data_IF_055438667160
#
_entry.id   IF_055438667160
#
_cell.length_a   1.000
_cell.length_b   1.000
_cell.length_c   1.000
_cell.angle_alpha   90.00
_cell.angle_beta   90.00
_cell.angle_gamma   90.00
#
_symmetry.space_group_name_H-M   'P 1'
#
loop_
_entity.id
_entity.type
_entity.pdbx_description
1 polymer ?
#
# COMPACT_ATOMS: atom_id res chain seq x y z
N UNK A 1 23.09 9.02 3.90
CA UNK A 1 22.97 7.59 2.51
C UNK A 1 24.25 6.52 3.04
N UNK A 2 23.64 5.62 3.28
CA UNK A 2 24.34 4.55 3.39
C UNK A 2 25.86 4.35 2.40
N UNK A 3 27.43 3.85 2.98
CA UNK A 3 27.91 3.72 2.17
C UNK A 3 28.15 2.98 0.32
N UNK A 4 27.24 1.50 0.65
CA UNK A 4 27.29 0.98 -0.58
C UNK A 4 26.24 1.48 -1.55
N UNK A 5 25.36 2.62 -1.35
CA UNK A 5 24.45 3.27 -2.23
C UNK A 5 24.98 5.08 -2.36
N UNK A 6 26.23 5.46 -1.88
CA UNK A 6 26.65 6.33 -2.18
C UNK A 6 27.26 7.16 -3.60
N UNK A 7 26.63 8.15 -4.52
CA UNK A 7 26.96 7.63 -5.86
C UNK A 7 26.28 7.34 -6.63
N UNK A 8 25.74 6.22 -6.24
CA UNK A 8 24.86 5.16 -7.11
C UNK A 8 23.14 5.55 -7.21
N UNK A 9 22.72 6.24 -6.20
CA UNK A 9 21.00 6.75 -5.91
C UNK A 9 21.31 8.07 -5.73
N UNK A 10 19.90 8.65 -5.86
CA UNK A 10 20.33 10.36 -4.96
C UNK A 10 18.63 9.75 -4.22
N UNK A 11 18.76 10.41 -2.96
CA UNK A 11 17.72 10.50 -2.19
C UNK A 11 17.40 11.80 -1.43
N UNK A 12 15.92 11.72 -1.97
CA UNK A 12 15.16 13.23 -1.40
C UNK A 12 14.35 13.11 -0.49
N UNK A 13 14.31 13.98 0.85
CA UNK A 13 12.77 13.82 1.75
C UNK A 13 12.13 14.92 1.35
N UNK A 14 10.65 13.96 1.24
CA UNK A 14 9.68 14.32 0.49
C UNK A 14 8.42 15.30 1.39
N UNK A 15 8.06 16.04 1.43
CA UNK A 15 7.01 16.58 1.36
C UNK A 15 5.95 17.36 0.64
N UNK A 16 4.43 16.77 0.50
CA UNK A 16 3.76 17.56 0.03
C UNK A 16 2.76 17.66 0.46
N UNK A 17 1.87 18.62 0.80
CA UNK A 17 0.74 19.54 1.17
C UNK A 17 -0.24 19.02 0.62
N UNK A 18 -1.54 18.63 1.26
CA UNK A 18 -2.33 17.59 1.66
C UNK A 18 -3.79 18.04 2.31
N UNK A 19 -4.59 19.10 1.14
CA UNK A 19 -5.94 19.80 2.14
C UNK A 19 -6.84 18.57 2.94
N UNK A 20 -6.81 19.42 4.02
CA UNK A 20 -7.63 18.66 4.90
C UNK A 20 -7.30 17.33 5.50
N UNK A 21 -6.35 17.02 5.68
CA UNK A 21 -5.31 16.06 6.41
C UNK A 21 -3.75 16.44 6.50
N UNK A 22 -3.08 15.51 7.35
CA UNK A 22 -1.86 15.58 7.53
C UNK A 22 -1.17 15.42 6.24
N UNK A 23 -0.03 16.38 5.67
CA UNK A 23 1.03 16.41 4.35
C UNK A 23 0.94 14.86 4.24
N UNK A 24 1.35 14.68 2.97
CA UNK A 24 2.41 13.53 2.26
C UNK A 24 3.58 13.73 2.83
N UNK A 25 4.43 12.51 3.69
CA UNK A 25 5.63 12.74 4.27
C UNK A 25 6.44 11.37 3.50
N UNK A 26 7.19 11.68 2.75
CA UNK A 26 8.13 10.12 1.84
C UNK A 26 9.63 10.59 1.29
N UNK A 27 10.24 9.40 1.13
CA UNK A 27 11.28 9.07 0.77
C UNK A 27 11.11 9.12 -0.58
N UNK A 28 11.75 10.23 -1.92
CA UNK A 28 11.84 9.49 -2.68
C UNK A 28 13.98 8.93 -3.45
N UNK A 29 13.32 7.87 -4.16
CA UNK A 29 14.93 7.31 -4.43
C UNK A 29 14.65 7.03 -5.83
N UNK A 30 15.71 7.41 -6.66
CA UNK A 30 15.99 7.44 -7.94
C UNK A 30 17.38 6.92 -8.12
N UNK A 31 18.08 5.86 -9.64
CA UNK A 31 19.21 5.68 -9.91
C UNK A 31 19.79 7.58 -10.07
N UNK A 32 21.17 7.61 -9.76
CA UNK A 32 22.13 8.53 -10.04
C UNK A 32 22.27 8.76 -11.73
N UNK A 33 22.49 9.54 -12.15
CA UNK A 33 22.66 9.53 -13.58
C UNK A 33 22.44 10.94 -14.28
N UNK A 34 22.70 11.45 -15.68
CA UNK A 34 22.56 12.22 -16.41
C UNK A 34 20.85 13.18 -16.36
N UNK A 35 21.49 14.15 -16.32
CA UNK A 35 19.98 15.22 -16.37
C UNK A 35 19.10 15.40 -17.23
N UNK A 36 17.82 15.14 -17.16
CA UNK A 36 16.73 15.05 -18.37
C UNK A 36 16.65 13.19 -18.20
N UNK A 37 17.24 12.58 -17.33
CA UNK A 37 16.70 10.92 -17.39
C UNK A 37 15.77 10.68 -16.73
N UNK A 38 14.56 10.24 -17.55
CA UNK A 38 13.34 9.89 -17.30
C UNK A 38 13.22 8.22 -17.04
N UNK A 39 12.45 7.92 -15.53
CA UNK A 39 12.40 6.68 -15.17
C UNK A 39 10.57 6.05 -14.87
N UNK A 40 10.54 4.79 -15.20
CA UNK A 40 9.18 4.19 -14.83
C UNK A 40 9.21 4.34 -13.24
N UNK A 41 8.02 4.33 -12.87
CA UNK A 41 8.10 5.14 -11.65
C UNK A 41 7.18 4.49 -10.67
N UNK A 42 7.37 4.37 -9.33
CA UNK A 42 6.75 2.89 -8.13
C UNK A 42 6.45 4.03 -7.04
N UNK A 43 5.25 3.78 -6.53
CA UNK A 43 5.21 4.53 -5.02
C UNK A 43 4.67 2.98 -4.29
N UNK A 44 5.42 2.98 -3.09
CA UNK A 44 5.56 2.50 -2.10
C UNK A 44 5.08 2.50 -0.66
N UNK A 45 4.38 1.42 -0.13
CA UNK A 45 3.20 1.90 1.10
C UNK A 45 3.89 0.58 2.27
N UNK A 46 4.66 1.28 3.29
CA UNK A 46 4.65 -0.30 4.58
C UNK A 46 3.69 -0.70 5.28
N UNK A 47 4.01 -1.37 5.59
CA UNK A 47 2.86 -2.30 6.53
C UNK A 47 1.84 -1.51 7.84
N UNK A 48 1.17 -1.99 8.26
CA UNK A 48 1.03 -1.05 9.61
C UNK A 48 1.86 -1.22 10.74
N UNK A 49 1.77 -0.26 11.76
CA UNK A 49 2.77 0.43 12.37
C UNK A 49 3.03 1.39 12.44
N UNK A 50 3.70 2.57 13.24
CA UNK A 50 4.07 3.77 13.02
C UNK A 50 5.56 4.01 12.62
N UNK A 51 6.10 4.47 11.53
CA UNK A 51 7.49 4.24 11.51
C UNK A 51 7.94 5.41 10.46
N UNK A 52 8.93 5.46 10.03
CA UNK A 52 9.23 6.50 9.26
C UNK A 52 9.66 5.63 7.53
N UNK A 53 8.89 6.31 6.38
CA UNK A 53 9.37 5.97 5.41
C UNK A 53 10.64 5.32 4.62
N UNK A 54 10.72 5.02 3.76
CA UNK A 54 11.99 4.36 3.86
C UNK A 54 12.57 4.08 2.26
N UNK A 55 14.21 4.69 2.04
CA UNK A 55 15.03 4.87 0.91
C UNK A 55 14.74 3.25 0.35
N UNK A 56 14.21 3.17 -1.36
CA UNK A 56 14.07 2.18 -1.83
C UNK A 56 15.10 1.87 -2.82
N UNK A 57 16.45 1.69 -2.35
CA UNK A 57 17.25 1.08 -3.21
C UNK A 57 17.28 0.14 -3.68
N UNK A 58 16.53 -0.99 -3.29
CA UNK A 58 16.65 -2.07 -4.02
C UNK A 58 15.95 -1.74 -5.49
N UNK A 59 14.32 -1.37 -5.66
CA UNK A 59 14.02 -1.19 -6.30
C UNK A 59 14.50 0.13 -7.22
N UNK A 60 14.76 1.38 -6.74
CA UNK A 60 15.82 2.32 -7.84
C UNK A 60 16.95 1.67 -8.50
N UNK A 61 17.86 0.39 -7.72
CA UNK A 61 18.22 -0.57 -8.54
C UNK A 61 18.11 -1.09 -9.78
N UNK A 62 16.93 -1.27 -9.56
CA UNK A 62 16.10 -1.89 -11.15
C UNK A 62 15.84 -0.66 -12.22
N UNK A 63 15.96 0.27 -11.71
CA UNK A 63 15.75 1.65 -13.07
C UNK A 63 14.91 2.60 -12.55
N UNK A 64 14.21 2.45 -11.43
CA UNK A 64 13.01 2.67 -10.75
C UNK A 64 13.05 4.36 -10.54
N UNK A 65 12.32 4.88 -10.27
CA UNK A 65 11.80 6.64 -9.62
C UNK A 65 10.80 5.92 -8.06
N UNK A 66 11.59 5.61 -7.01
CA UNK A 66 10.52 5.02 -5.93
C UNK A 66 10.56 6.18 -5.13
N UNK A 67 9.17 5.99 -5.07
CA UNK A 67 8.31 7.38 -3.75
C UNK A 67 8.06 6.03 -2.88
N UNK A 68 8.52 6.32 -1.31
CA UNK A 68 8.26 5.43 -0.37
C UNK A 68 7.50 6.37 0.85
N UNK A 69 6.24 5.96 0.93
CA UNK A 69 5.18 6.83 1.88
C UNK A 69 4.94 7.07 2.91
N UNK A 70 5.30 7.75 3.62
CA UNK A 70 5.26 7.53 5.12
C UNK A 70 3.07 7.45 5.15
N UNK A 71 2.97 6.71 5.91
CA UNK A 71 0.88 6.04 5.60
C UNK A 71 0.84 7.29 6.37
N UNK A 72 1.14 7.88 7.97
CA UNK A 72 0.76 8.68 8.77
C UNK A 72 0.91 9.79 8.32
N UNK A 73 1.23 10.40 7.58
CA UNK A 73 2.28 12.03 7.22
C UNK A 73 2.71 12.29 8.03
N UNK A 74 3.52 11.70 8.95
CA UNK A 74 4.31 12.18 10.59
C UNK A 74 5.80 12.35 9.69
N UNK A 75 6.65 13.44 10.43
CA UNK A 75 7.92 12.89 10.38
C UNK A 75 8.82 11.44 9.76
N UNK A 76 9.84 11.66 8.83
CA UNK A 76 10.72 10.77 8.70
C UNK A 76 11.97 10.57 9.31
N UNK A 77 12.81 10.21 9.49
CA UNK A 77 14.48 9.68 9.65
C UNK A 77 14.15 10.00 11.71
N UNK A 78 12.96 9.86 12.05
CA UNK A 78 12.99 9.58 13.73
C UNK A 78 13.39 8.65 14.40
N UNK A 79 14.00 8.73 15.49
CA UNK A 79 14.26 6.81 15.74
C UNK A 79 13.46 5.81 16.49
N UNK A 80 13.92 4.84 16.81
CA UNK A 80 12.44 3.88 16.63
C UNK A 80 12.42 4.00 17.82
N UNK A 81 12.61 4.36 18.44
CA UNK A 81 12.09 4.98 20.45
C UNK A 81 11.04 6.19 20.33
N UNK A 82 10.82 6.82 19.26
CA UNK A 82 10.30 8.20 18.73
C UNK A 82 9.01 7.39 18.62
N UNK A 83 9.02 6.12 17.31
CA UNK A 83 7.64 5.86 16.51
C UNK A 83 6.82 5.03 17.72
N UNK A 84 7.95 4.32 18.27
CA UNK A 84 7.51 3.26 19.23
C UNK A 84 6.44 3.85 20.18
N UNK A 85 6.97 5.32 20.83
CA UNK A 85 5.97 5.93 21.96
C UNK A 85 5.28 6.67 21.27
N UNK A 86 4.82 7.21 19.98
CA UNK A 86 3.67 7.70 18.94
C UNK A 86 3.11 6.79 18.69
N UNK A 87 3.47 5.72 18.61
CA UNK A 87 2.02 4.71 18.50
C UNK A 87 1.93 4.26 19.86
N UNK A 88 2.27 3.71 21.11
CA UNK A 88 1.71 3.66 22.21
C UNK A 88 1.16 4.89 23.06
N UNK A 89 1.22 6.30 22.32
CA UNK A 89 0.03 7.67 22.97
C UNK A 89 -0.40 8.34 21.85
N UNK A 90 -0.03 8.97 21.21
CA UNK A 90 -0.80 9.90 20.10
C UNK A 90 -2.04 8.72 18.78
N UNK A 91 -1.15 7.65 18.77
CA UNK A 91 -1.58 6.84 17.69
C UNK A 91 -1.78 5.62 17.81
N UNK A 92 -2.27 5.53 19.29
CA UNK A 92 -2.75 4.03 19.84
C UNK A 92 -4.09 3.89 19.51
N UNK A 93 -4.31 2.67 18.34
CA UNK A 93 -5.30 2.08 17.83
C UNK A 93 -5.76 3.38 17.14
N UNK A 94 -4.91 3.73 16.38
CA UNK A 94 -5.31 4.44 14.70
C UNK A 94 -6.20 4.33 14.11
N UNK A 95 -6.30 2.59 13.72
CA UNK A 95 -6.71 1.85 12.82
C UNK A 95 -8.73 1.77 13.30
N UNK A 96 -9.16 2.79 14.00
CA UNK A 96 -10.21 2.48 14.99
C UNK A 96 -11.03 3.80 14.91
N UNK A 97 -10.38 4.69 14.87
CA UNK A 97 -10.19 6.13 15.00
C UNK A 97 -11.37 6.51 13.84
N UNK A 98 -12.70 7.24 14.22
CA UNK A 98 -13.41 7.56 13.64
C UNK A 98 -14.30 6.45 12.72
N UNK A 99 -14.27 5.33 13.02
CA UNK A 99 -14.67 4.42 12.77
C UNK A 99 -16.25 3.84 12.19
N UNK A 100 -17.12 4.53 12.69
CA UNK A 100 -18.50 4.83 12.74
C UNK A 100 -18.56 5.93 11.52
N UNK A 101 -17.91 6.93 11.46
CA UNK A 101 -18.02 7.70 9.99
C UNK A 101 -17.42 7.66 8.99
N UNK A 102 -17.80 7.34 7.88
CA UNK A 102 -16.92 7.80 6.54
C UNK A 102 -16.26 9.11 6.08
N UNK A 103 -16.70 10.05 6.85
CA UNK A 103 -15.65 10.82 6.68
C UNK A 103 -14.59 11.25 8.19
N UNK A 104 -14.52 10.57 8.68
CA UNK A 104 -13.90 10.66 10.47
C UNK A 104 -12.73 9.53 10.10
N UNK A 105 -13.44 8.90 9.30
CA UNK A 105 -12.61 7.32 9.83
C UNK A 105 -10.95 7.49 9.58
N UNK A 106 -10.02 7.25 9.94
CA UNK A 106 -8.62 7.76 9.86
C UNK A 106 -8.00 6.99 8.62
N UNK A 107 -8.77 6.28 8.08
CA UNK A 107 -7.65 6.08 6.86
C UNK A 107 -8.55 6.82 5.43
N UNK A 108 -9.70 7.89 5.57
CA UNK A 108 -9.69 9.26 4.89
C UNK A 108 -8.68 10.24 4.38
N UNK A 109 -7.99 10.33 5.76
CA UNK A 109 -7.26 10.89 6.13
C UNK A 109 -5.72 10.21 5.00
N UNK A 110 -5.68 9.15 5.27
CA UNK A 110 -4.84 7.78 4.68
C UNK A 110 -4.56 7.98 3.12
N UNK A 111 -5.96 7.63 2.82
CA UNK A 111 -6.10 7.80 1.27
C UNK A 111 -6.14 9.06 0.16
N UNK A 112 -6.50 9.70 0.99
CA UNK A 112 -6.11 11.68 0.93
C UNK A 112 -4.27 11.43 0.10
N UNK A 113 -3.99 11.31 1.17
CA UNK A 113 -2.26 11.44 0.91
C UNK A 113 -1.58 10.47 0.15
N UNK A 114 -2.04 9.42 0.10
CA UNK A 114 -2.15 8.20 -1.37
C UNK A 114 -2.54 9.10 -2.62
N UNK A 115 -3.85 9.54 -2.81
CA UNK A 115 -3.82 10.22 -4.68
C UNK A 115 -2.83 11.37 -4.39
N UNK A 116 -2.62 12.38 -3.29
CA UNK A 116 -2.04 13.26 -3.17
C UNK A 116 -0.56 12.61 -3.89
N UNK A 117 -0.05 11.37 -2.96
CA UNK A 117 1.62 11.08 -3.58
C UNK A 117 1.85 10.65 -4.90
N UNK A 118 0.50 9.76 -5.51
CA UNK A 118 -0.02 9.54 -6.99
C UNK A 118 0.52 10.77 -7.71
N UNK A 119 -0.38 11.77 -7.54
CA UNK A 119 -0.40 13.62 -8.26
C UNK A 119 1.28 13.88 -8.38
N UNK A 120 1.90 13.91 -7.05
CA UNK A 120 2.99 14.43 -7.28
C UNK A 120 3.99 13.78 -7.97
N UNK A 121 4.18 12.44 -7.80
CA UNK A 121 4.76 11.37 -8.64
C UNK A 121 4.89 11.67 -10.21
N UNK A 122 3.13 11.72 -10.82
CA UNK A 122 2.86 12.02 -11.98
C UNK A 122 3.14 13.57 -12.52
N UNK A 123 3.70 14.25 -11.56
CA UNK A 123 3.80 15.91 -12.01
C UNK A 123 5.52 15.90 -12.10
N UNK A 124 6.81 15.10 -11.68
CA UNK A 124 7.26 14.81 -12.05
C UNK A 124 8.08 15.16 -12.92
N UNK A 125 9.71 15.78 -13.55
CA UNK A 125 9.87 16.02 -14.87
C UNK A 125 10.76 14.83 -15.22
N UNK A 126 11.17 13.75 -14.35
CA UNK A 126 11.81 12.73 -14.55
C UNK A 126 10.88 11.10 -14.10
N UNK A 127 9.68 11.41 -14.37
CA UNK A 127 8.76 10.33 -14.36
C UNK A 127 8.44 10.33 -15.98
N UNK A 128 9.08 8.65 -16.37
CA UNK A 128 8.73 8.63 -18.37
C UNK A 128 7.20 8.34 -18.66
N UNK A 129 6.60 9.00 -17.86
CA UNK A 129 5.02 9.53 -18.22
C UNK A 129 3.77 8.19 -18.62
N UNK A 130 4.40 7.15 -18.35
CA UNK A 130 3.88 5.82 -18.97
C UNK A 130 3.55 4.78 -17.51
N UNK A 131 4.26 4.86 -16.88
CA UNK A 131 4.41 3.00 -15.94
C UNK A 131 4.28 3.63 -14.54
N UNK A 132 3.36 4.26 -13.82
CA UNK A 132 2.56 3.71 -12.49
C UNK A 132 2.66 2.85 -11.56
N UNK A 133 3.53 2.28 -11.15
CA UNK A 133 3.74 0.74 -10.39
C UNK A 133 3.01 1.69 -9.16
N UNK A 134 2.41 0.73 -8.24
CA UNK A 134 1.95 0.73 -7.13
C UNK A 134 1.78 -0.50 -6.07
N UNK A 135 2.92 -0.60 -4.74
CA UNK A 135 3.24 -1.60 -4.27
C UNK A 135 3.27 -1.25 -2.31
N UNK A 136 2.99 -2.46 -1.75
CA UNK A 136 2.32 -3.03 -0.39
C UNK A 136 2.53 -4.11 -0.14
N UNK A 137 2.97 -4.28 1.52
CA UNK A 137 2.25 -5.26 2.17
C UNK A 137 1.32 -5.10 3.07
N UNK A 138 0.62 -5.62 3.24
CA UNK A 138 -0.46 -5.85 4.43
C UNK A 138 -1.22 -4.23 4.45
N UNK A 139 -1.07 -3.42 5.42
CA UNK A 139 -1.87 -1.72 5.24
C UNK A 139 -1.21 -1.68 3.89
N UNK A 140 0.36 -1.87 3.51
CA UNK A 140 0.49 -1.06 2.29
C UNK A 140 -0.28 -1.69 1.33
N UNK A 141 -0.25 -3.20 0.99
CA UNK A 141 -1.17 -3.57 -0.15
C UNK A 141 -2.44 -3.62 -0.13
N UNK A 142 -3.25 -3.12 0.63
CA UNK A 142 -4.50 -2.31 0.96
C UNK A 142 -4.69 -0.65 0.00
N UNK A 143 -3.44 -0.42 0.73
CA UNK A 143 -3.40 0.92 0.00
C UNK A 143 -2.76 1.07 -1.98
N UNK A 144 -1.95 -0.19 -2.21
CA UNK A 144 -1.58 -0.30 -3.28
C UNK A 144 -2.61 -0.65 -4.19
N UNK A 145 -3.89 -1.47 -3.85
CA UNK A 145 -4.81 -2.25 -4.32
C UNK A 145 -6.22 -0.86 -4.48
N UNK A 146 -6.30 0.03 -3.21
CA UNK A 146 -6.95 1.43 -3.59
C UNK A 146 -6.27 2.51 -4.36
N UNK A 147 -4.79 2.83 -4.45
CA UNK A 147 -4.42 3.64 -5.32
C UNK A 147 -5.26 3.30 -6.23
N UNK A 148 -4.57 1.44 -6.78
CA UNK A 148 -5.03 1.76 -8.44
C UNK A 148 -6.73 2.04 -8.90
N UNK A 149 -7.41 1.35 -7.87
CA UNK A 149 -8.84 1.43 -8.09
C UNK A 149 -9.30 3.10 -8.24
N UNK A 150 -8.45 3.89 -7.94
CA UNK A 150 -8.37 5.23 -7.21
C UNK A 150 -8.12 5.84 -8.41
N UNK A 151 -6.73 5.62 -9.26
CA UNK A 151 -6.50 6.02 -10.33
C UNK A 151 -6.13 5.27 -11.35
N UNK A 152 -7.23 4.86 -12.24
CA UNK A 152 -7.14 4.41 -13.40
C UNK A 152 -5.55 4.85 -14.38
N UNK A 153 -5.18 5.81 -14.39
CA UNK A 153 -3.59 5.80 -15.25
C UNK A 153 -2.18 4.82 -14.47
N UNK A 154 -2.50 4.03 -12.74
CA UNK A 154 -1.48 2.79 -12.56
C UNK A 154 -1.48 1.55 -13.31
N UNK A 155 -0.55 1.58 -13.82
CA UNK A 155 -0.38 0.49 -14.97
C UNK A 155 -0.06 -1.01 -14.25
N UNK A 156 0.51 -1.13 -12.77
CA UNK A 156 0.95 -2.08 -12.08
C UNK A 156 0.66 -2.46 -11.37
N UNK A 157 0.18 -3.10 -10.16
CA UNK A 157 -0.06 -3.09 -8.76
C UNK A 157 0.21 -4.43 -8.46
N UNK A 158 1.10 -4.29 -7.01
CA UNK A 158 1.59 -5.33 -6.01
C UNK A 158 1.40 -5.18 -4.59
N UNK A 159 0.39 -6.22 -4.54
CA UNK A 159 0.14 -6.42 -3.09
C UNK A 159 0.32 -7.35 -2.24
N UNK A 160 1.31 -7.42 -1.13
CA UNK A 160 1.56 -8.55 -0.39
C UNK A 160 0.36 -8.85 0.58
N UNK A 161 0.03 -9.90 0.65
CA UNK A 161 -0.97 -10.42 2.11
C UNK A 161 -1.54 -8.95 2.42
N UNK A 162 -2.91 -8.49 1.08
CA UNK A 162 -3.17 -7.40 1.41
C UNK A 162 -4.33 -7.61 2.55
N UNK A 163 -4.20 -6.33 3.13
CA UNK A 163 -5.27 -6.05 4.73
C UNK A 163 -6.59 -5.06 4.03
N UNK A 164 -7.31 -5.11 5.20
CA UNK A 164 -8.35 -4.03 4.83
C UNK A 164 -9.38 -4.54 4.38
N UNK A 165 -9.17 -5.84 3.73
CA UNK A 165 -10.54 -7.33 2.44
C UNK A 165 -11.31 -7.62 3.31
N UNK A 166 -12.67 -7.47 2.36
CA UNK A 166 -14.02 -8.21 3.20
C UNK A 166 -14.43 -7.89 4.33
N UNK A 167 -14.19 -6.31 4.40
CA UNK A 167 -14.39 -5.98 5.89
C UNK A 167 -15.93 -6.77 6.34
N UNK A 168 -16.97 -7.04 5.29
CA UNK A 168 -18.06 -7.41 5.72
C UNK A 168 -18.47 -8.78 6.35
N UNK A 169 -17.04 -9.64 5.76
CA UNK A 169 -16.54 -10.98 6.11
C UNK A 169 -17.77 -11.74 7.46
N UNK A 170 -18.02 -10.75 9.00
CA UNK A 170 -18.16 -11.31 9.84
C UNK A 170 -19.53 -11.28 10.02
N UNK A 171 -20.52 -10.64 8.80
CA UNK A 171 -21.50 -10.41 8.68
C UNK A 171 -22.60 -11.87 7.82
N UNK A 172 -21.69 -12.75 7.21
CA UNK A 172 -21.68 -13.96 6.36
C UNK A 172 -20.71 -14.86 6.90
N UNK A 173 -20.65 -14.65 8.24
CA UNK A 173 -20.06 -15.87 9.57
C UNK A 173 -18.63 -16.17 8.99
N UNK A 174 -17.88 -15.38 8.09
CA UNK A 174 -16.50 -15.72 7.97
C UNK A 174 -15.81 -15.05 8.94
N UNK A 175 -14.38 -14.94 9.02
CA UNK A 175 -13.24 -14.42 9.60
C UNK A 175 -12.82 -13.31 8.55
N UNK A 176 -12.83 -11.96 8.66
CA UNK A 176 -11.82 -10.61 7.99
C UNK A 176 -10.61 -10.99 8.25
N UNK A 177 -10.14 -9.90 7.22
CA UNK A 177 -8.97 -9.40 7.65
C UNK A 177 -8.21 -8.36 8.46
N UNK A 178 -7.51 -8.26 8.75
CA UNK A 178 -6.96 -6.93 9.53
C UNK A 178 -7.69 -5.83 8.99
N UNK A 179 -7.95 -4.24 9.75
CA UNK A 179 -8.05 -4.37 11.30
C UNK A 179 -9.08 -5.66 11.81
N UNK A 180 -10.09 -6.13 11.43
CA UNK A 180 -11.51 -6.76 11.92
C UNK A 180 -12.30 -5.34 12.58
N UNK A 181 -12.59 -4.19 12.36
CA UNK A 181 -13.66 -3.69 12.36
C UNK A 181 -15.05 -3.75 12.87
N UNK A 182 -15.56 -4.67 11.75
CA UNK A 182 -16.63 -5.07 12.71
C UNK A 182 -16.87 -6.28 13.55
N UNK A 183 -17.19 -5.90 14.87
CA UNK A 183 -17.90 -6.94 15.92
C UNK A 183 -19.01 -7.46 16.00
N UNK A 184 -19.24 -8.96 16.22
CA UNK A 184 -20.78 -9.18 15.84
C UNK A 184 -20.99 -9.84 17.73
N UNK A 185 -22.83 -9.28 17.27
CA UNK A 185 -22.83 -9.19 19.09
C UNK A 185 -24.52 -10.08 18.56
N UNK A 186 -24.80 -11.13 19.04
CA UNK A 186 -26.35 -11.65 18.83
C UNK A 186 -26.69 -11.83 17.54
N UNK A 187 -26.12 -12.12 16.66
CA UNK A 187 -25.80 -12.53 14.70
C UNK A 187 -26.21 -11.19 14.04
N UNK A 188 -25.84 -10.16 15.31
CA UNK A 188 -25.78 -8.56 14.16
C UNK A 188 -24.35 -7.59 14.54
N UNK A 189 -24.07 -6.90 13.48
CA UNK A 189 -23.05 -5.94 13.93
C UNK A 189 -23.03 -5.29 15.19
N UNK A 190 -22.07 -5.19 15.96
CA UNK A 190 -22.14 -4.74 17.56
C UNK A 190 -22.31 -3.03 17.11
N UNK A 191 -22.00 -2.75 16.25
CA UNK A 191 -22.36 -1.04 15.90
C UNK A 191 -22.36 -0.80 14.34
N UNK A 192 -23.69 -0.60 14.09
CA UNK A 192 -24.17 -0.99 12.39
C UNK A 192 -23.26 0.29 11.99
N UNK A 193 -23.21 1.40 12.48
CA UNK A 193 -22.32 2.54 12.01
C UNK A 193 -20.91 2.34 11.78
N UNK A 194 -20.29 1.60 12.51
CA UNK A 194 -18.80 1.16 11.71
C UNK A 194 -18.97 0.38 10.77
N UNK A 195 -20.07 -0.94 11.35
CA UNK A 195 -20.23 -1.68 9.48
C UNK A 195 -20.27 -1.16 8.43
N UNK A 196 -21.43 0.36 8.26
CA UNK A 196 -21.53 1.07 7.36
C UNK A 196 -20.48 1.65 6.67
N UNK A 197 -19.85 2.12 7.49
CA UNK A 197 -18.68 3.27 7.38
C UNK A 197 -17.06 2.50 6.87
N UNK A 198 -17.69 1.53 7.47
CA UNK A 198 -15.92 1.03 7.31
C UNK A 198 -16.34 0.25 5.50
N UNK A 199 -17.46 -0.43 5.00
CA UNK A 199 -17.33 -0.70 3.66
C UNK A 199 -17.19 0.29 2.79
N UNK A 200 -17.11 1.78 2.93
CA UNK A 200 -15.88 2.30 1.98
C UNK A 200 -14.56 2.62 1.84
N UNK A 201 -14.09 2.14 2.60
CA UNK A 201 -12.48 1.51 3.15
C UNK A 201 -12.30 0.28 2.82
N UNK A 202 -13.18 -0.96 1.98
CA UNK A 202 -12.72 -2.00 2.06
C UNK A 202 -12.13 -2.03 0.58
N UNK A 203 -10.78 -2.80 0.66
CA UNK A 203 -9.95 -3.36 -0.50
C UNK A 203 -10.43 -3.77 -1.64
N UNK A 204 -11.50 -5.16 -1.27
CA UNK A 204 -12.39 -5.93 -2.32
C UNK A 204 -13.09 -4.72 -3.14
N UNK A 205 -13.75 -3.55 -2.79
CA UNK A 205 -14.35 -2.80 -3.61
C UNK A 205 -13.45 -1.85 -4.39
N UNK A 206 -11.88 -1.27 -4.00
CA UNK A 206 -11.36 -0.59 -5.30
C UNK A 206 -11.01 -1.72 -6.28
N UNK A 207 -10.41 -2.65 -5.33
CA UNK A 207 -9.87 -4.42 -6.33
C UNK A 207 -10.91 -4.16 -7.62
N UNK A 208 -12.18 -4.02 -7.19
CA UNK A 208 -13.30 -4.25 -8.28
C UNK A 208 -13.26 -3.19 -9.19
N UNK A 209 -12.65 -2.16 -9.20
CA UNK A 209 -12.01 -1.05 -9.99
C UNK A 209 -11.12 -1.31 -11.03
N UNK A 210 -9.58 -1.83 -10.53
CA UNK A 210 -8.84 -2.43 -11.73
C UNK A 210 -8.95 -2.85 -12.73
N UNK A 211 -9.31 -2.41 -13.72
CA UNK A 211 -9.83 -2.76 -15.38
C UNK A 211 -8.64 -3.04 -15.89
N UNK A 212 -7.37 -2.36 -16.04
CA UNK A 212 -6.69 -2.38 -17.10
C UNK A 212 -5.14 -2.62 -16.46
N UNK A 213 -4.77 -2.78 -15.42
CA UNK A 213 -3.31 -2.77 -14.23
C UNK A 213 -3.16 -4.18 -14.49
N UNK A 214 -1.96 -4.77 -14.43
CA UNK A 214 -1.16 -6.05 -14.42
C UNK A 214 -1.10 -5.85 -12.59
N UNK A 215 -1.96 -6.97 -12.44
CA UNK A 215 -2.00 -7.24 -11.19
C UNK A 215 -1.23 -8.39 -10.30
N UNK A 216 -0.54 -8.49 -9.44
CA UNK A 216 0.27 -9.80 -8.58
C UNK A 216 -0.82 -9.67 -7.01
N UNK A 217 -0.77 -10.49 -6.36
CA UNK A 217 -1.05 -10.59 -5.34
C UNK A 217 -0.70 -11.83 -4.37
N UNK A 218 -0.12 -11.53 -3.18
CA UNK A 218 0.47 -12.56 -2.45
C UNK A 218 -0.07 -12.85 -1.53
N UNK A 219 -0.21 -14.36 -1.31
CA UNK A 219 -1.18 -14.31 0.14
C UNK A 219 -0.36 -16.06 0.72
N UNK A 220 -0.32 -15.91 2.23
CA UNK A 220 0.04 -16.90 3.20
C UNK A 220 -1.13 -17.97 3.27
N UNK A 221 -1.10 -18.82 3.08
CA UNK A 221 -1.83 -19.82 3.20
C UNK A 221 -2.73 -19.82 4.98
N UNK A 222 -1.62 -19.76 5.65
CA UNK A 222 -1.64 -19.54 7.26
C UNK A 222 -1.46 -18.57 8.28
N UNK A 223 -1.67 -17.45 7.09
CA UNK A 223 -1.91 -16.42 7.24
C UNK A 223 -3.36 -15.87 8.75
N UNK A 224 -3.00 -15.32 9.79
CA UNK A 224 -4.09 -15.22 10.53
C UNK A 224 -4.61 -13.59 10.57
N UNK A 225 -3.90 -12.77 10.11
CA UNK A 225 -3.48 -11.60 10.48
C UNK A 225 -4.76 -10.65 8.88
N UNK A 226 -4.33 -10.80 8.04
CA UNK A 226 -4.91 -10.87 6.36
C UNK A 226 -5.23 -12.79 5.59
N UNK A 227 -6.37 -12.51 6.47
CA UNK A 227 -6.73 -14.28 6.38
C UNK A 227 -6.83 -14.68 4.83
N UNK A 228 -6.28 -15.84 4.24
CA UNK A 228 -6.69 -15.81 2.64
C UNK A 228 -7.92 -15.67 2.12
N UNK A 229 -9.38 -16.00 2.93
CA UNK A 229 -10.20 -15.81 2.66
C UNK A 229 -10.75 -14.41 1.74
N UNK A 230 -9.98 -13.65 2.83
CA UNK A 230 -10.38 -12.29 2.48
C UNK A 230 -9.69 -11.62 1.88
N UNK A 231 -8.49 -11.95 1.52
CA UNK A 231 -7.36 -11.67 0.13
C UNK A 231 -7.62 -12.19 -1.17
N UNK A 232 -8.41 -13.34 -0.97
CA UNK A 232 -8.55 -13.86 -2.20
C UNK A 232 -10.58 -13.23 -2.59
N UNK A 233 -11.31 -12.48 -1.50
CA UNK A 233 -12.45 -11.65 -2.15
C UNK A 233 -11.49 -10.36 -2.69
N UNK A 234 -10.82 -9.96 -2.37
CA UNK A 234 -9.96 -8.70 -2.72
C UNK A 234 -9.85 -9.36 -4.54
N UNK A 235 -9.00 -10.03 -4.55
CA UNK A 235 -8.52 -10.73 -5.61
C UNK A 235 -9.49 -11.06 -6.68
N UNK A 236 -10.48 -12.05 -6.51
CA UNK A 236 -11.39 -12.28 -7.17
C UNK A 236 -12.50 -10.70 -8.21
N UNK A 237 -12.35 -10.00 -7.00
CA UNK A 237 -12.53 -8.70 -7.22
C UNK A 237 -12.52 -8.49 -8.35
N UNK A 238 -11.10 -8.35 -8.89
CA UNK A 238 -10.49 -7.41 -9.62
C UNK A 238 -10.93 -8.02 -10.65
N UNK A 239 -11.41 -7.05 -12.13
CA UNK A 239 -11.89 -7.32 -13.33
C UNK A 239 -10.14 -7.40 -14.48
N UNK A 240 -9.27 -6.75 -14.03
CA UNK A 240 -8.54 -6.86 -15.14
C UNK A 240 -8.53 -8.80 -15.67
N UNK A 241 -7.94 -8.89 -16.86
CA UNK A 241 -7.63 -9.99 -17.31
C UNK A 241 -6.22 -10.45 -16.80
N UNK A 242 -5.15 -9.40 -16.56
CA UNK A 242 -4.00 -9.27 -16.39
C UNK A 242 -3.63 -9.74 -15.15
N UNK A 243 -3.92 -10.42 -13.98
CA UNK A 243 -4.04 -10.60 -12.58
C UNK A 243 -3.67 -11.76 -12.23
N UNK A 244 -3.02 -12.06 -11.02
CA UNK A 244 -1.84 -12.95 -11.03
C UNK A 244 -2.23 -13.34 -9.19
N UNK A 245 -2.40 -14.53 -8.23
CA UNK A 245 -2.17 -14.62 -7.13
C UNK A 245 -1.10 -15.35 -6.89
N UNK A 246 -0.25 -15.71 -6.27
CA UNK A 246 0.38 -16.69 -5.51
C UNK A 246 0.61 -17.22 -4.28
N UNK A 247 0.01 -18.48 -4.06
CA UNK A 247 0.29 -19.03 -2.58
C UNK A 247 1.09 -19.15 -2.48
N UNK A 248 1.01 -19.47 -0.84
CA UNK A 248 2.48 -19.85 -0.27
C UNK A 248 2.09 -20.41 1.00
N UNK A 249 2.08 -21.93 1.25
CA UNK A 249 1.45 -22.53 1.78
C UNK A 249 1.53 -22.98 3.24
N UNK A 250 2.76 -22.39 3.85
CA UNK A 250 3.26 -22.48 4.86
C UNK A 250 3.48 -20.96 5.44
N UNK A 251 3.66 -20.01 4.53
CA UNK A 251 3.44 -18.62 5.09
C UNK A 251 2.29 -18.55 6.11
N UNK A 252 2.57 -17.66 7.18
CA UNK A 252 1.93 -16.92 8.11
C UNK A 252 2.57 -15.41 7.42
N UNK A 253 1.88 -14.22 8.40
CA UNK A 253 1.85 -12.50 7.85
C UNK A 253 3.30 -12.32 8.18
N UNK A 254 4.13 -12.07 7.41
CA UNK A 254 5.12 -11.84 7.12
C UNK A 254 5.71 -10.88 5.98
N UNK A 255 7.09 -11.81 6.09
CA UNK A 255 7.74 -10.87 4.77
C UNK A 255 9.03 -11.76 4.77
N UNK A 256 8.85 -12.80 3.48
CA UNK A 256 9.89 -13.97 3.05
C UNK A 256 10.48 -13.20 1.91
N UNK A 257 11.73 -13.72 1.58
CA UNK A 257 12.68 -13.66 0.42
C UNK A 257 11.66 -14.02 -0.90
N UNK A 258 11.13 -15.06 -0.71
CA UNK A 258 10.59 -16.07 -1.84
C UNK A 258 9.23 -14.60 -2.41
N UNK A 259 8.74 -13.70 -1.29
CA UNK A 259 7.76 -12.30 -1.36
C UNK A 259 8.66 -11.78 -3.07
N UNK A 260 9.80 -11.67 -2.05
CA UNK A 260 10.74 -10.47 -2.89
C UNK A 260 11.22 -11.17 -4.23
N UNK A 261 11.59 -12.51 -4.41
CA UNK A 261 11.77 -13.11 -5.67
C UNK A 261 10.50 -12.89 -6.80
N UNK A 262 9.52 -12.85 -6.50
CA UNK A 262 8.28 -12.89 -7.19
C UNK A 262 7.81 -11.90 -7.53
N UNK A 263 7.65 -10.85 -6.67
CA UNK A 263 8.13 -9.50 -7.31
C UNK A 263 9.03 -8.87 -8.28
N UNK A 264 10.52 -9.17 -8.29
CA UNK A 264 11.73 -9.22 -8.94
C UNK A 264 11.26 -9.60 -10.46
N UNK A 265 10.55 -11.08 -10.24
CA UNK A 265 10.69 -11.40 -11.69
C UNK A 265 9.49 -10.56 -12.29
N UNK A 266 8.28 -10.24 -11.54
CA UNK A 266 7.10 -9.48 -12.11
C UNK A 266 7.34 -7.99 -12.54
N UNK A 267 8.47 -7.54 -11.55
CA UNK A 267 8.85 -5.92 -12.44
C UNK A 267 10.04 -6.32 -13.20
N UNK A 268 10.62 -7.39 -13.26
CA UNK A 268 11.40 -7.54 -14.56
C UNK A 268 10.94 -7.61 -15.79
N UNK A 269 9.38 -8.60 -15.70
CA UNK A 269 8.54 -8.92 -17.05
C UNK A 269 7.95 -7.41 -17.83
N UNK A 270 7.64 -6.41 -16.41
CA UNK A 270 6.99 -5.16 -16.59
C UNK A 270 8.10 -4.20 -17.28
N UNK A 271 9.02 -4.23 -17.12
CA UNK A 271 9.90 -3.26 -17.70
C UNK A 271 10.96 -3.77 -18.61
N UNK A 272 10.86 -4.55 -19.01
CA UNK A 272 11.08 -5.14 -20.53
C UNK A 272 11.40 -3.79 -21.48
N UNK A 273 12.02 -3.83 -21.96
CA UNK A 273 11.78 -2.75 -22.93
C UNK A 273 10.86 -3.55 -24.44
N UNK A 274 9.87 -2.54 -24.95
CA UNK A 274 9.19 -3.12 -26.10
C UNK A 274 8.03 -3.33 -25.53
N UNK A 275 7.23 -3.53 -24.16
CA UNK A 275 5.74 -3.76 -23.54
C UNK A 275 5.55 -2.23 -23.44
#
# INVERSE_FOLDING_TARGET
MEEPYRGRFELFDVTVATPGTKPVRAYLTRPAGEPGRKFPAMVTWHAAGVRSAMPQYRFAGMGLLVLDVNAHGIGNGGSHEEYVRLYRTTMKDYRFEGADDREKIYFNGLYRRLIRALAYLKARPDWDGRTPIVYGGSQGGAQALAAAGLDPAVTAVIAHEPAMCDHGAPLAGRTAGWPRFIRMKGGKPADPAVARAVAYYDSAFFAARIRRAECLVLTGFIDTTCVPSSVYAAFNSIPSASKRIVNFPQAIHGSYPEFDRVTDEFLAGLLRPGK
#
